data_IF_668869764830
#
_entry.id   IF_668869764830
#
_cell.length_a   1.000
_cell.length_b   1.000
_cell.length_c   1.000
_cell.angle_alpha   90.00
_cell.angle_beta   90.00
_cell.angle_gamma   90.00
#
_symmetry.space_group_name_H-M   'P 1'
#
loop_
_entity.id
_entity.type
_entity.pdbx_description
1 polymer ?
#
# COMPACT_ATOMS: atom_id res chain seq x y z
N UNK A 1 -12.93 23.12 73.72
CA UNK A 1 -13.09 23.87 72.28
C UNK A 1 -14.62 24.02 71.71
N UNK A 2 -14.78 25.11 70.92
CA UNK A 2 -16.42 24.81 70.03
C UNK A 2 -15.76 23.96 69.16
N UNK A 3 -16.95 23.15 68.56
CA UNK A 3 -18.08 23.51 67.62
C UNK A 3 -19.06 22.99 67.99
N UNK A 4 -20.36 23.51 68.02
CA UNK A 4 -21.89 22.80 67.23
C UNK A 4 -21.61 22.50 66.03
N UNK A 5 -22.54 21.74 65.51
CA UNK A 5 -24.23 21.98 64.58
C UNK A 5 -23.91 20.77 63.32
N UNK A 6 -24.76 19.94 63.78
CA UNK A 6 -25.73 19.01 62.31
C UNK A 6 -27.09 20.00 62.05
N UNK A 7 -27.51 19.66 61.23
CA UNK A 7 -27.92 18.64 59.98
C UNK A 7 -28.03 19.26 58.43
N UNK A 8 -28.60 18.16 57.54
CA UNK A 8 -28.16 18.42 56.27
C UNK A 8 -29.10 19.37 54.75
N UNK A 9 -28.56 19.73 53.81
CA UNK A 9 -29.78 20.38 53.07
C UNK A 9 -29.73 19.83 51.89
N UNK A 10 -30.59 19.01 51.82
CA UNK A 10 -31.30 18.51 50.71
C UNK A 10 -31.25 19.44 49.30
N UNK A 11 -31.72 18.63 47.68
CA UNK A 11 -32.00 19.05 46.97
C UNK A 11 -31.99 20.71 46.24
N UNK A 12 -31.14 20.51 44.71
CA UNK A 12 -31.57 21.00 43.89
C UNK A 12 -31.25 20.34 42.46
N UNK A 13 -31.85 19.72 42.26
CA UNK A 13 -32.52 19.67 40.53
C UNK A 13 -32.30 21.01 39.64
N UNK A 14 -31.24 21.41 38.59
CA UNK A 14 -32.05 22.35 38.09
C UNK A 14 -31.74 21.92 36.73
N UNK A 15 -32.97 22.10 35.77
CA UNK A 15 -33.60 21.11 34.43
C UNK A 15 -33.92 22.68 33.83
N UNK A 16 -33.16 22.85 32.63
CA UNK A 16 -33.65 23.92 31.79
C UNK A 16 -32.72 23.55 29.99
N UNK A 17 -33.14 22.67 29.17
CA UNK A 17 -34.62 22.71 28.24
C UNK A 17 -34.45 24.30 27.49
N UNK A 18 -33.98 23.56 26.14
CA UNK A 18 -34.24 24.04 24.63
C UNK A 18 -34.54 25.58 24.34
N UNK A 19 -33.61 25.83 23.47
CA UNK A 19 -34.24 26.19 22.21
C UNK A 19 -34.12 25.54 21.22
N UNK A 20 -34.63 25.71 20.33
CA UNK A 20 -35.25 24.80 18.60
C UNK A 20 -35.37 26.31 17.72
N UNK A 21 -34.09 26.37 16.63
CA UNK A 21 -34.47 26.87 15.68
C UNK A 21 -33.77 25.88 14.52
N UNK A 22 -35.19 25.24 14.07
CA UNK A 22 -35.70 24.80 12.95
C UNK A 22 -35.45 25.77 11.54
N UNK A 23 -34.84 26.04 10.87
CA UNK A 23 -34.64 26.45 9.57
C UNK A 23 -34.37 25.26 8.63
N UNK A 24 -35.59 24.87 8.14
CA UNK A 24 -35.88 23.95 6.89
C UNK A 24 -35.73 24.51 5.33
N UNK A 25 -35.04 24.23 4.73
CA UNK A 25 -34.69 24.52 3.45
C UNK A 25 -34.97 23.22 2.59
N UNK A 26 -36.21 23.09 1.74
CA UNK A 26 -36.34 22.03 1.18
C UNK A 26 -36.48 22.89 -0.04
N UNK A 27 -35.54 21.73 -1.06
CA UNK A 27 -35.13 21.96 -2.48
C UNK A 27 -34.35 21.06 -2.56
N UNK A 28 -34.53 19.72 -3.27
CA UNK A 28 -35.15 19.34 -4.41
C UNK A 28 -34.82 18.48 -5.58
N UNK A 29 -35.35 16.99 -5.26
CA UNK A 29 -35.37 16.13 -6.47
C UNK A 29 -33.94 15.92 -7.27
N UNK A 30 -33.62 14.76 -7.67
CA UNK A 30 -32.70 13.95 -8.15
C UNK A 30 -32.12 13.13 -8.46
N UNK A 31 -32.89 11.51 -7.63
CA UNK A 31 -31.33 10.37 -7.49
C UNK A 31 -30.65 9.71 -9.27
N UNK A 32 -29.57 9.88 -8.93
CA UNK A 32 -28.94 8.76 -9.62
C UNK A 32 -27.65 8.27 -8.60
N UNK A 33 -28.02 6.89 -7.96
CA UNK A 33 -27.05 5.77 -7.55
C UNK A 33 -25.79 5.90 -8.32
N UNK A 34 -24.66 5.46 -7.41
CA UNK A 34 -23.21 5.08 -8.55
C UNK A 34 -22.26 6.41 -8.58
N UNK A 35 -21.30 6.51 -7.45
CA UNK A 35 -20.08 7.17 -7.59
C UNK A 35 -18.82 5.89 -7.21
N UNK A 36 -17.96 5.41 -7.49
CA UNK A 36 -16.52 6.45 -7.32
C UNK A 36 -15.47 6.33 -8.51
N UNK A 37 -16.07 5.98 -10.06
CA UNK A 37 -14.68 5.75 -11.08
C UNK A 37 -15.08 7.21 -11.90
N UNK A 38 -14.93 7.89 -11.35
CA UNK A 38 -15.51 9.73 -12.10
C UNK A 38 -13.90 10.28 -12.24
N UNK A 39 -12.37 9.85 -11.96
CA UNK A 39 -11.45 10.86 -12.56
C UNK A 39 -11.63 11.09 -13.85
N UNK A 40 -11.58 12.08 -14.62
CA UNK A 40 -11.58 12.93 -15.63
C UNK A 40 -11.78 11.90 -17.00
N UNK A 41 -12.58 12.55 -17.88
CA UNK A 41 -12.39 12.65 -19.20
C UNK A 41 -12.74 14.73 -19.35
N UNK A 42 -11.52 14.71 -20.41
CA UNK A 42 -11.20 14.37 -21.42
C UNK A 42 -9.71 15.57 -21.87
N UNK A 43 -8.35 14.99 -21.89
CA UNK A 43 -7.05 15.21 -23.27
C UNK A 43 -7.22 16.85 -23.22
N UNK A 44 -5.46 17.13 -23.38
CA UNK A 44 -4.77 17.99 -23.95
C UNK A 44 -3.25 18.00 -23.46
N UNK A 45 -2.89 17.23 -25.03
CA UNK A 45 -1.60 16.74 -24.93
C UNK A 45 -0.44 17.55 -24.51
N UNK A 46 0.70 16.55 -24.00
CA UNK A 46 2.21 17.02 -24.20
C UNK A 46 3.27 15.46 -24.70
N UNK A 47 3.22 15.51 -26.26
CA UNK A 47 4.38 14.86 -26.75
C UNK A 47 5.84 15.13 -25.70
N UNK A 48 6.38 13.45 -25.71
CA UNK A 48 7.86 13.50 -25.91
C UNK A 48 8.20 12.33 -26.52
N UNK A 49 9.52 13.07 -27.39
CA UNK A 49 9.81 12.11 -28.29
C UNK A 49 10.61 10.40 -28.10
N UNK A 50 9.85 9.44 -28.37
CA UNK A 50 10.83 8.51 -28.52
C UNK A 50 12.22 8.60 -29.24
N UNK A 51 13.47 8.16 -28.81
CA UNK A 51 14.40 8.16 -29.18
C UNK A 51 14.54 6.54 -30.12
N UNK A 52 14.65 6.56 -31.13
CA UNK A 52 14.51 5.23 -31.92
C UNK A 52 16.03 4.71 -32.56
N UNK A 53 17.03 4.08 -31.10
CA UNK A 53 17.99 3.24 -31.60
C UNK A 53 17.28 2.16 -32.26
N UNK A 54 19.17 2.24 -33.80
CA UNK A 54 18.43 1.06 -34.81
C UNK A 54 18.89 -0.47 -33.85
N UNK A 55 18.40 -1.54 -34.23
CA UNK A 55 18.49 -2.66 -33.55
C UNK A 55 20.31 -3.34 -34.25
N UNK A 56 20.90 -3.70 -33.28
CA UNK A 56 22.31 -3.81 -34.18
C UNK A 56 22.20 -5.61 -33.84
N UNK A 57 22.84 -6.32 -35.00
CA UNK A 57 22.77 -7.86 -34.67
C UNK A 57 23.52 -8.64 -33.68
N UNK A 58 23.15 -9.25 -33.06
CA UNK A 58 23.83 -10.87 -32.77
C UNK A 58 25.01 -10.97 -31.44
N UNK A 59 25.19 -10.13 -30.73
CA UNK A 59 25.94 -10.21 -29.62
C UNK A 59 25.27 -10.96 -28.37
N UNK A 60 26.20 -11.78 -27.89
CA UNK A 60 25.94 -12.56 -26.50
C UNK A 60 25.24 -11.57 -25.67
N UNK A 61 24.29 -11.59 -25.14
CA UNK A 61 23.85 -11.14 -23.66
C UNK A 61 25.01 -11.21 -22.70
N UNK A 62 25.85 -9.86 -22.35
CA UNK A 62 26.98 -10.02 -21.70
C UNK A 62 26.04 -10.34 -19.94
N UNK A 63 26.48 -10.99 -18.94
CA UNK A 63 25.83 -11.00 -17.74
C UNK A 63 25.48 -9.81 -17.02
N UNK A 64 24.08 -9.47 -16.91
CA UNK A 64 23.82 -8.29 -16.88
C UNK A 64 24.19 -8.18 -14.76
N UNK A 65 24.99 -8.48 -14.89
CA UNK A 65 25.55 -9.09 -13.08
C UNK A 65 25.36 -7.09 -12.48
N UNK A 66 25.99 -6.34 -13.44
CA UNK A 66 26.29 -4.94 -12.82
C UNK A 66 25.70 -3.81 -13.22
N UNK A 67 24.60 -4.05 -13.96
CA UNK A 67 24.00 -2.81 -14.26
C UNK A 67 22.24 -2.99 -13.83
N UNK A 68 22.03 -3.36 -12.49
CA UNK A 68 21.23 -3.56 -12.55
C UNK A 68 20.46 -1.75 -11.32
N UNK A 69 20.90 -1.14 -11.77
CA UNK A 69 20.89 0.40 -10.70
C UNK A 69 20.67 0.03 -9.17
N UNK A 70 20.14 1.08 -8.74
CA UNK A 70 19.85 1.27 -7.62
C UNK A 70 18.02 0.43 -6.53
N UNK A 71 17.12 0.20 -7.68
CA UNK A 71 16.38 -0.06 -7.30
C UNK A 71 15.37 -1.20 -8.62
N UNK A 72 16.15 -2.30 -8.82
CA UNK A 72 15.70 -3.52 -9.73
C UNK A 72 14.62 -3.98 -9.98
N UNK A 73 13.89 -3.86 -8.19
CA UNK A 73 13.15 -4.55 -8.19
C UNK A 73 11.83 -3.30 -8.42
N UNK A 74 11.73 -2.18 -8.74
CA UNK A 74 11.46 -1.27 -8.78
C UNK A 74 10.36 -1.08 -7.55
N UNK A 75 10.82 -0.72 -6.14
CA UNK A 75 10.33 -1.31 -5.17
C UNK A 75 9.32 0.28 -4.74
N UNK A 76 10.44 1.27 -5.25
CA UNK A 76 9.76 2.58 -5.15
C UNK A 76 8.38 3.05 -6.25
N UNK A 77 7.99 2.22 -7.16
CA UNK A 77 7.32 2.78 -8.28
C UNK A 77 6.14 3.08 -7.80
N UNK A 78 5.64 2.35 -6.67
CA UNK A 78 4.27 2.47 -6.42
C UNK A 78 4.32 2.96 -5.07
N UNK A 79 3.34 4.37 -4.82
CA UNK A 79 3.15 4.88 -3.54
C UNK A 79 1.80 4.76 -3.33
N UNK A 80 1.29 5.09 -1.86
CA UNK A 80 0.10 5.25 -1.39
C UNK A 80 0.18 6.11 0.30
N UNK A 81 -0.57 6.70 0.73
CA UNK A 81 -0.80 7.54 2.10
C UNK A 81 -2.05 6.58 2.42
N UNK A 82 -1.79 5.28 3.65
CA UNK A 82 -2.82 4.90 4.42
C UNK A 82 -2.90 5.39 6.03
N UNK A 83 -4.35 6.01 6.01
CA UNK A 83 -4.61 6.31 7.77
C UNK A 83 -5.15 4.97 7.82
N UNK A 84 -4.46 4.33 9.31
CA UNK A 84 -5.55 3.31 9.41
C UNK A 84 -5.49 3.71 10.91
N UNK A 85 -7.19 3.22 11.83
CA UNK A 85 -7.29 3.07 13.19
C UNK A 85 -7.16 2.11 13.44
N UNK A 86 -6.66 1.86 14.90
CA UNK A 86 -6.16 0.50 15.63
C UNK A 86 -6.75 0.66 17.01
N UNK A 87 -8.16 0.32 16.88
CA UNK A 87 -8.41 -0.24 18.26
C UNK A 87 -7.74 -1.23 19.50
N UNK A 88 -7.93 -0.95 20.86
CA UNK A 88 -6.90 -1.87 21.71
C UNK A 88 -7.08 -3.11 20.88
N UNK A 89 -5.94 -3.94 21.32
CA UNK A 89 -5.47 -5.30 20.88
C UNK A 89 -5.92 -5.91 19.57
N UNK A 90 -5.43 -4.74 18.63
CA UNK A 90 -5.95 -4.93 17.21
C UNK A 90 -4.39 -4.58 16.47
N UNK A 91 -4.13 -4.95 15.17
CA UNK A 91 -3.08 -5.09 14.28
C UNK A 91 -3.37 -4.33 13.28
N UNK A 92 -2.55 -3.99 12.50
CA UNK A 92 -2.64 -3.59 10.92
C UNK A 92 -1.89 -4.35 9.93
N UNK A 93 -2.41 -4.83 9.17
CA UNK A 93 -1.59 -5.36 7.88
C UNK A 93 -1.41 -4.44 6.81
N UNK A 94 -0.31 -4.10 6.40
CA UNK A 94 -0.35 -3.80 4.81
C UNK A 94 0.43 -4.58 4.09
N UNK A 95 0.12 -4.64 2.62
CA UNK A 95 0.23 -5.69 1.74
C UNK A 95 1.01 -4.95 0.50
N UNK A 96 2.23 -5.68 0.23
CA UNK A 96 2.51 -4.75 -0.90
C UNK A 96 3.54 -5.67 -2.26
N UNK A 97 2.44 -5.68 -3.13
CA UNK A 97 3.07 -6.95 -3.96
C UNK A 97 3.98 -6.13 -4.99
N UNK A 98 5.34 -6.92 -5.07
CA UNK A 98 6.11 -6.65 -5.61
C UNK A 98 6.46 -7.88 -7.06
N UNK A 99 7.23 -7.16 -8.27
CA UNK A 99 7.51 -8.17 -9.18
C UNK A 99 9.06 -8.31 -8.94
N UNK A 100 9.24 -9.41 -9.84
CA UNK A 100 10.80 -9.74 -9.81
C UNK A 100 11.05 -9.40 -11.74
N UNK A 101 11.45 -8.24 -12.12
CA UNK A 101 11.30 -8.34 -13.54
C UNK A 101 12.26 -8.66 -13.88
N UNK A 102 13.75 -9.25 -13.27
CA UNK A 102 15.07 -9.39 -13.90
C UNK A 102 15.53 -10.94 -13.93
N UNK A 103 16.21 -11.01 -14.55
CA UNK A 103 16.77 -12.76 -14.14
C UNK A 103 17.28 -13.42 -13.37
N UNK A 104 17.79 -12.17 -12.26
CA UNK A 104 17.99 -12.88 -10.80
C UNK A 104 17.41 -13.20 -9.83
N UNK A 105 17.93 -13.97 -8.84
CA UNK A 105 17.14 -14.32 -7.81
C UNK A 105 17.79 -13.39 -6.40
N UNK A 106 16.65 -12.88 -5.77
CA UNK A 106 17.21 -11.81 -4.83
C UNK A 106 16.76 -12.98 -3.53
N UNK A 107 17.63 -12.35 -2.26
CA UNK A 107 17.63 -12.99 -0.91
C UNK A 107 16.68 -11.34 -0.49
N UNK A 108 15.40 -11.77 0.73
CA UNK A 108 15.45 -10.92 1.28
C UNK A 108 15.97 -10.67 2.44
N UNK A 109 15.89 -9.20 3.19
CA UNK A 109 16.49 -9.47 4.29
C UNK A 109 15.12 -8.69 5.45
N UNK A 110 16.04 -8.24 6.19
CA UNK A 110 14.50 -7.44 7.13
C UNK A 110 13.91 -6.33 6.64
N UNK A 111 12.35 -6.64 6.69
CA UNK A 111 12.08 -5.33 6.70
C UNK A 111 11.54 -3.76 7.65
N UNK A 112 11.97 -2.93 7.40
CA UNK A 112 11.63 -1.87 8.68
C UNK A 112 11.03 -0.84 7.95
N UNK A 113 10.86 0.38 8.95
CA UNK A 113 9.84 1.28 8.60
C UNK A 113 11.23 2.56 8.87
N UNK A 114 10.53 3.35 7.65
CA UNK A 114 11.18 4.63 7.50
C UNK A 114 10.72 5.50 8.35
N UNK A 115 11.90 6.10 9.37
CA UNK A 115 11.32 7.40 10.02
C UNK A 115 10.55 7.08 11.14
N UNK A 116 10.15 5.54 11.78
CA UNK A 116 8.83 5.71 12.30
C UNK A 116 8.84 6.28 14.05
N UNK A 117 7.85 6.80 13.91
CA UNK A 117 7.41 7.53 15.20
C UNK A 117 5.86 6.50 15.57
N UNK A 118 6.17 6.09 17.19
CA UNK A 118 5.51 5.03 17.77
C UNK A 118 4.71 4.46 16.85
N UNK A 119 5.11 3.30 15.94
CA UNK A 119 4.94 2.51 15.48
C UNK A 119 5.90 1.19 15.16
N UNK A 120 5.61 -0.01 15.38
CA UNK A 120 6.61 -1.09 15.43
C UNK A 120 5.98 -2.21 14.91
N UNK A 121 7.50 -2.59 13.65
CA UNK A 121 6.73 -3.99 12.77
C UNK A 121 6.61 -5.13 13.45
N UNK A 122 5.60 -5.95 13.87
CA UNK A 122 5.72 -6.78 14.18
C UNK A 122 6.23 -8.48 13.68
N UNK A 123 5.52 -8.48 12.72
CA UNK A 123 5.91 -9.32 11.52
C UNK A 123 6.22 -8.85 9.98
N UNK A 124 6.80 -9.54 9.13
CA UNK A 124 7.10 -9.56 7.73
C UNK A 124 7.01 -10.81 6.98
N UNK A 125 5.59 -10.84 6.60
CA UNK A 125 6.16 -11.95 5.64
C UNK A 125 5.50 -12.05 3.68
N UNK A 126 6.06 -12.96 3.29
CA UNK A 126 5.79 -13.29 2.07
C UNK A 126 5.47 -14.51 1.70
N UNK A 127 3.79 -13.84 0.88
CA UNK A 127 2.98 -15.03 0.20
C UNK A 127 2.97 -14.82 -1.34
N UNK A 128 3.25 -15.78 -1.99
CA UNK A 128 3.26 -16.06 -3.39
C UNK A 128 1.91 -15.25 -4.42
N UNK A 129 2.27 -14.11 -4.86
CA UNK A 129 0.96 -13.88 -5.69
C UNK A 129 0.81 -13.92 -6.81
N UNK A 130 -0.19 -13.88 -7.63
CA UNK A 130 -0.94 -14.11 -8.89
C UNK A 130 -0.80 -12.85 -9.10
N UNK A 131 -0.42 -12.85 -11.12
CA UNK A 131 -0.24 -11.66 -11.89
C UNK A 131 -1.76 -10.68 -11.86
N UNK A 132 -2.53 -11.03 -11.49
CA UNK A 132 -3.37 -10.48 -11.55
C UNK A 132 -4.23 -9.65 -9.86
N UNK A 133 -3.45 -8.41 -10.61
CA UNK A 133 -3.75 -7.32 -9.15
C UNK A 133 -3.93 -6.00 -9.91
N UNK A 134 -2.69 -5.62 -11.11
CA UNK A 134 -2.70 -4.28 -11.88
C UNK A 134 -2.48 -4.37 -13.44
N UNK A 135 -3.50 -4.98 -14.37
CA UNK A 135 -3.25 -4.67 -15.22
C UNK A 135 -3.59 -3.58 -16.28
N UNK A 136 -2.65 -2.68 -16.18
CA UNK A 136 -2.58 -0.80 -16.82
C UNK A 136 -3.15 -1.63 -17.98
N UNK A 137 -4.60 -0.90 -18.84
CA UNK A 137 -4.78 -1.47 -20.05
C UNK A 137 -3.73 -0.91 -20.61
N UNK A 138 -2.78 -1.18 -21.58
CA UNK A 138 -2.25 -0.81 -22.71
C UNK A 138 -3.13 0.23 -23.53
N UNK A 139 -2.78 1.38 -23.75
CA UNK A 139 -3.79 1.80 -24.79
C UNK A 139 -3.00 1.72 -26.40
N UNK A 140 -3.37 0.99 -26.67
CA UNK A 140 -3.35 0.96 -28.02
C UNK A 140 -4.55 -0.11 -28.61
N UNK A 141 -5.76 1.07 -28.81
CA UNK A 141 -6.76 0.71 -29.68
C UNK A 141 -6.35 1.39 -31.04
N UNK A 142 -5.71 0.23 -31.82
CA UNK A 142 -5.35 0.53 -33.08
C UNK A 142 -5.78 -0.53 -34.49
N UNK A 143 -6.64 -0.87 -34.41
CA UNK A 143 -7.56 -1.54 -35.70
C UNK A 143 -6.47 -2.30 -36.18
N UNK A 144 -7.36 -3.70 -36.89
CA UNK A 144 -8.03 -4.64 -38.05
C UNK A 144 -6.53 -6.15 -38.07
N UNK A 145 -7.39 -6.67 -37.54
CA UNK A 145 -6.81 -8.23 -38.00
C UNK A 145 -7.82 -8.99 -37.37
N UNK A 146 -8.19 -9.66 -38.14
CA UNK A 146 -9.31 -10.94 -38.31
C UNK A 146 -8.79 -12.07 -36.50
N UNK A 147 -10.60 -12.24 -36.40
CA UNK A 147 -10.47 -13.33 -35.16
C UNK A 147 -9.36 -14.64 -35.38
N UNK A 148 -8.56 -14.31 -34.61
CA UNK A 148 -7.67 -15.48 -34.28
C UNK A 148 -8.20 -15.99 -33.01
N UNK A 149 -8.46 -16.97 -32.39
CA UNK A 149 -9.22 -17.55 -31.33
C UNK A 149 -8.65 -16.86 -30.02
N UNK A 150 -9.31 -16.10 -29.12
CA UNK A 150 -8.41 -15.86 -27.46
C UNK A 150 -7.48 -17.26 -26.98
N UNK A 151 -6.38 -16.60 -26.60
CA UNK A 151 -5.14 -17.37 -26.74
C UNK A 151 -5.99 -18.25 -24.73
N UNK A 152 -5.78 -19.34 -24.95
CA UNK A 152 -6.42 -19.90 -23.69
C UNK A 152 -5.33 -19.49 -22.82
N UNK A 153 -5.95 -19.35 -21.39
CA UNK A 153 -4.98 -18.84 -20.46
C UNK A 153 -4.15 -19.63 -20.51
N UNK A 154 -2.70 -19.95 -20.73
CA UNK A 154 -1.39 -20.96 -21.04
C UNK A 154 -0.93 -21.13 -19.74
N UNK A 155 -0.75 -20.32 -18.55
CA UNK A 155 -0.19 -20.28 -17.69
C UNK A 155 -1.17 -21.13 -16.01
N UNK A 156 -0.81 -22.72 -15.93
CA UNK A 156 -1.42 -22.74 -14.72
C UNK A 156 -0.96 -21.70 -13.62
N UNK A 157 -1.87 -21.18 -12.97
CA UNK A 157 -1.57 -20.03 -11.61
C UNK A 157 -0.84 -21.23 -10.80
N UNK A 158 0.11 -20.37 -10.05
CA UNK A 158 1.10 -21.10 -8.87
C UNK A 158 -0.03 -21.23 -7.60
N UNK A 159 -0.11 -21.95 -7.32
CA UNK A 159 -1.31 -21.73 -6.10
C UNK A 159 -0.35 -20.66 -5.29
N UNK A 160 -1.31 -19.86 -4.50
CA UNK A 160 -0.71 -19.26 -3.42
C UNK A 160 -0.81 -19.90 -2.36
N UNK A 161 0.78 -19.50 -1.89
CA UNK A 161 1.04 -20.78 -0.79
C UNK A 161 0.71 -19.73 0.04
N UNK A 162 0.53 -20.67 1.78
CA UNK A 162 0.60 -19.61 3.02
C UNK A 162 1.84 -18.70 3.00
N UNK A 163 1.83 -17.80 3.87
CA UNK A 163 3.02 -16.10 4.44
C UNK A 163 3.58 -17.37 4.93
N UNK A 164 4.67 -17.08 4.35
CA UNK A 164 6.54 -16.96 4.94
C UNK A 164 7.37 -15.66 5.50
N UNK A 165 7.90 -16.16 6.34
CA UNK A 165 8.66 -14.88 6.45
C UNK A 165 9.72 -14.14 5.84
N UNK A 166 9.67 -13.04 5.44
CA UNK A 166 10.59 -12.29 4.35
C UNK A 166 11.84 -12.63 3.97
N UNK A 167 12.30 -12.33 5.92
CA UNK A 167 13.50 -12.40 5.74
C UNK A 167 14.34 -14.34 5.30
N UNK A 168 15.67 -13.99 4.13
CA UNK A 168 16.10 -15.07 3.97
C UNK A 168 15.24 -15.89 2.65
N UNK A 169 13.81 -15.22 2.81
CA UNK A 169 12.80 -15.48 1.89
C UNK A 169 13.81 -15.42 -0.12
N UNK A 170 13.93 -16.67 -0.92
CA UNK A 170 14.06 -16.28 -2.73
C UNK A 170 13.13 -15.92 -3.87
N UNK A 171 13.53 -14.55 -4.23
CA UNK A 171 12.57 -14.32 -4.79
C UNK A 171 13.16 -14.73 -6.13
N UNK A 172 11.86 -15.12 -6.89
CA UNK A 172 12.74 -16.01 -7.83
C UNK A 172 12.38 -14.93 -9.45
N UNK A 173 13.37 -14.69 -10.35
CA UNK A 173 13.32 -14.46 -11.35
C UNK A 173 11.67 -13.97 -11.76
N UNK A 174 10.97 -13.06 -12.59
CA UNK A 174 9.49 -13.33 -12.93
C UNK A 174 8.15 -13.68 -11.90
N UNK A 175 9.06 -13.71 -10.82
CA UNK A 175 8.01 -14.02 -9.70
C UNK A 175 7.42 -12.51 -9.27
N UNK A 176 6.05 -12.81 -8.81
CA UNK A 176 5.04 -12.04 -8.01
C UNK A 176 4.91 -12.17 -7.35
N UNK A 177 5.28 -11.07 -5.80
CA UNK A 177 5.13 -11.98 -4.34
C UNK A 177 4.07 -10.50 -3.32
N UNK A 178 3.82 -10.75 -2.57
CA UNK A 178 3.08 -9.63 -1.32
C UNK A 178 3.97 -10.03 -0.29
N UNK A 179 4.82 -8.95 -0.38
CA UNK A 179 5.42 -8.70 0.92
C UNK A 179 4.15 -8.08 2.05
N UNK A 180 3.78 -8.92 3.38
CA UNK A 180 3.01 -8.42 4.32
C UNK A 180 3.58 -7.92 5.29
N UNK A 181 3.71 -6.92 5.99
CA UNK A 181 3.88 -6.42 6.88
C UNK A 181 2.89 -5.95 8.13
N UNK A 182 3.04 -6.31 9.48
CA UNK A 182 2.31 -6.20 10.08
C UNK A 182 2.74 -5.51 11.38
N UNK A 183 2.00 -4.16 11.26
CA UNK A 183 2.50 -3.21 12.66
C UNK A 183 1.32 -2.68 13.95
N UNK A 184 2.18 -2.51 14.95
CA UNK A 184 1.28 -1.89 16.12
C UNK A 184 1.99 -0.57 16.85
N UNK A 185 0.67 -0.23 17.44
CA UNK A 185 1.31 1.46 17.85
C UNK A 185 2.21 1.04 19.00
N UNK A 186 3.21 1.46 19.65
CA UNK A 186 4.09 1.26 20.43
C UNK A 186 3.25 1.74 21.95
N UNK A 187 3.39 0.60 22.99
CA UNK A 187 2.85 0.55 23.84
C UNK A 187 2.49 2.12 24.72
N UNK A 188 1.36 2.11 25.08
CA UNK A 188 1.16 4.09 25.54
C UNK A 188 0.82 4.60 24.22
N UNK A 189 1.31 4.67 23.26
CA UNK A 189 1.04 5.42 21.79
C UNK A 189 -0.41 5.57 21.49
N UNK A 190 -0.70 6.55 21.57
CA UNK A 190 -2.29 6.99 20.79
C UNK A 190 -2.22 7.23 18.91
N UNK A 191 -1.14 7.45 18.29
CA UNK A 191 -0.49 8.00 16.86
C UNK A 191 0.64 7.31 16.85
N UNK A 192 0.92 6.54 15.46
CA UNK A 192 2.15 6.79 14.74
C UNK A 192 2.39 6.79 13.40
N UNK A 193 3.56 6.69 13.11
CA UNK A 193 3.43 6.99 11.87
C UNK A 193 4.87 6.82 10.96
N UNK A 194 4.97 6.37 9.96
CA UNK A 194 6.06 6.09 9.31
C UNK A 194 6.22 6.27 7.84
N UNK A 195 7.27 6.90 7.13
CA UNK A 195 7.18 7.79 5.89
C UNK A 195 7.19 6.95 4.80
N UNK A 196 7.80 5.58 5.03
CA UNK A 196 7.85 4.48 3.86
C UNK A 196 8.11 3.06 4.73
N UNK A 197 8.41 1.89 4.08
CA UNK A 197 8.38 0.56 4.51
C UNK A 197 9.87 -0.11 4.05
N UNK A 198 10.90 0.79 4.26
CA UNK A 198 12.34 -0.07 3.34
C UNK A 198 12.10 -1.74 3.38
N UNK A 199 12.45 -2.25 1.60
CA UNK A 199 12.68 -2.82 1.68
C UNK A 199 14.11 -3.60 1.62
N UNK A 200 14.51 -4.14 2.74
CA UNK A 200 15.89 -4.99 2.04
C UNK A 200 15.89 -6.26 1.06
N UNK A 201 16.86 -6.28 0.23
CA UNK A 201 17.05 -7.46 -0.28
C UNK A 201 19.10 -7.34 -0.93
N UNK A 202 19.54 -8.98 -1.26
CA UNK A 202 20.51 -8.64 -1.60
C UNK A 202 20.88 -9.81 -2.74
N UNK A 203 21.45 -9.98 -3.26
CA UNK A 203 22.28 -10.71 -4.77
C UNK A 203 23.71 -11.26 -3.79
N UNK A 204 24.26 -12.61 -4.56
CA UNK A 204 25.49 -13.01 -3.63
C UNK A 204 26.83 -11.64 -3.82
N UNK A 205 26.57 -10.66 -4.80
CA UNK A 205 27.72 -9.61 -5.02
C UNK A 205 26.80 -8.07 -4.53
N UNK A 206 25.68 -8.14 -4.05
CA UNK A 206 25.58 -6.49 -3.49
C UNK A 206 23.92 -6.62 -2.80
N UNK A 207 24.03 -5.95 -1.46
CA UNK A 207 23.04 -5.41 -0.68
C UNK A 207 22.30 -4.00 -1.53
N UNK A 208 20.95 -3.87 -1.40
CA UNK A 208 20.33 -3.26 -1.59
C UNK A 208 18.82 -2.98 -0.52
N UNK A 209 18.58 -1.85 -0.17
CA UNK A 209 17.44 -1.10 1.01
C UNK A 209 17.19 0.32 0.06
N UNK A 210 15.84 -0.42 -0.38
CA UNK A 210 15.03 0.68 -1.10
C UNK A 210 13.43 1.11 -0.41
N UNK A 211 13.59 2.25 -0.45
CA UNK A 211 12.08 3.14 0.26
C UNK A 211 10.95 2.78 -0.48
N UNK A 212 9.67 1.64 -0.17
CA UNK A 212 8.33 1.29 -1.00
C UNK A 212 8.17 2.79 -0.57
N UNK A 213 6.82 3.46 -1.55
CA UNK A 213 6.08 4.88 -1.35
C UNK A 213 5.01 4.87 -0.44
N UNK A 214 4.82 3.57 0.60
CA UNK A 214 4.36 3.75 1.09
C UNK A 214 3.97 4.06 3.07
N UNK A 215 3.29 5.64 2.37
CA UNK A 215 3.60 6.53 4.18
C UNK A 215 2.00 5.75 5.31
N UNK A 216 2.57 5.60 6.06
CA UNK A 216 1.55 5.31 7.41
C UNK A 216 1.19 5.82 8.33
N UNK A 217 -0.15 6.57 8.72
CA UNK A 217 -0.33 6.88 9.59
C UNK A 217 -1.11 5.84 10.46
N UNK A 218 -1.24 6.20 12.01
CA UNK A 218 -2.17 5.64 12.40
C UNK A 218 -2.26 6.23 13.86
N UNK A 219 -3.83 5.90 14.20
CA UNK A 219 -4.14 6.30 15.32
C UNK A 219 -5.12 5.81 16.21
N UNK A 220 -4.81 5.69 17.57
CA UNK A 220 -6.13 4.63 18.22
C UNK A 220 -7.63 4.67 18.02
N UNK A 221 -7.78 5.96 17.61
CA UNK A 221 -9.39 6.06 17.53
C UNK A 221 -10.16 6.61 16.61
N UNK A 222 -9.50 7.39 15.43
CA UNK A 222 -9.70 8.12 14.52
C UNK A 222 -9.07 8.41 13.38
N UNK A 223 -8.84 8.32 11.91
CA UNK A 223 -8.24 8.75 11.04
C UNK A 223 -9.29 10.65 10.56
N UNK A 224 -8.35 11.45 10.97
CA UNK A 224 -8.58 12.84 10.06
C UNK A 224 -8.63 13.35 8.94
#
# INVERSE_FOLDING_TARGET
MKLLTTPPRRHRTALFAVALTASLALAGCGGVEENPLGVNTPTAGQAAPADQGTPGDGAQAAPVLNDLGDDPLNVGIDGAELCGVQPDDSRLRYTVMLHNPTLETFTFGEMKLGDPQGLNILSSMVQTANREGHHHPSPDGGAHGEHTATPDPTATQEPIGPPVPAAGYRFEPDAHVNIIVTVELAEGVTHGSADNILVAFSTPDRDYSVAHNLKIDVDASSCS
#
